data_IF_769099678472
#
_entry.id   IF_769099678472
#
_cell.length_a   1.000
_cell.length_b   1.000
_cell.length_c   1.000
_cell.angle_alpha   90.00
_cell.angle_beta   90.00
_cell.angle_gamma   90.00
#
_symmetry.space_group_name_H-M   'P 1'
#
loop_
_entity.id
_entity.type
_entity.pdbx_description
1 polymer ?
#
# COMPACT_ATOMS: atom_id res chain seq x y z
N UNK A 1 -0.40 -1.77 -17.87
CA UNK A 1 -1.10 -1.22 -16.98
C UNK A 1 -0.38 -0.31 -16.35
N UNK A 2 -1.31 0.77 -15.58
CA UNK A 2 -1.13 2.00 -15.17
C UNK A 2 -0.67 1.04 -13.26
N UNK A 3 0.26 1.21 -12.98
CA UNK A 3 0.65 0.84 -11.42
C UNK A 3 -0.79 1.47 -10.50
N UNK A 4 -0.92 0.30 -9.60
CA UNK A 4 -2.24 0.97 -8.60
C UNK A 4 -1.92 1.98 -7.46
N UNK A 5 -1.91 2.97 -7.46
CA UNK A 5 -1.31 4.34 -6.42
C UNK A 5 -2.20 4.66 -5.76
N UNK A 6 -4.00 4.76 -5.92
CA UNK A 6 -4.54 4.82 -5.10
C UNK A 6 -5.75 3.67 -5.44
N UNK A 7 -7.18 4.11 -4.29
CA UNK A 7 -7.72 2.88 -4.49
C UNK A 7 -9.01 3.08 -6.19
N UNK A 8 -8.86 4.48 -6.53
CA UNK A 8 -9.85 4.26 -7.74
C UNK A 8 -8.97 3.48 -8.71
N UNK A 9 -7.47 3.57 -9.04
CA UNK A 9 -6.94 3.00 -9.80
C UNK A 9 -7.18 1.69 -9.45
N UNK A 10 -7.25 0.93 -8.44
CA UNK A 10 -7.30 -0.61 -8.10
C UNK A 10 -8.69 -0.64 -8.35
N UNK A 11 -9.70 -0.16 -8.89
CA UNK A 11 -11.36 -0.25 -8.94
C UNK A 11 -11.48 -0.21 -10.41
N UNK A 12 -10.14 0.41 -11.62
CA UNK A 12 -9.92 0.42 -12.55
C UNK A 12 -9.15 -0.67 -13.09
N UNK A 13 -8.59 -1.44 -12.20
CA UNK A 13 -7.84 -2.75 -12.49
C UNK A 13 -8.89 -3.63 -12.40
N UNK A 14 -9.50 -3.39 -11.79
CA UNK A 14 -10.68 -4.96 -11.61
C UNK A 14 -11.46 -5.20 -12.45
N UNK A 15 -12.05 -3.75 -13.26
CA UNK A 15 -12.78 -3.58 -14.51
C UNK A 15 -11.73 -3.89 -15.66
N UNK A 16 -10.49 -3.30 -15.71
CA UNK A 16 -9.94 -3.59 -17.05
C UNK A 16 -9.32 -4.89 -17.43
N UNK A 17 -9.73 -6.01 -15.90
CA UNK A 17 -9.50 -7.39 -15.46
C UNK A 17 -10.98 -8.13 -16.43
N UNK A 18 -12.28 -7.39 -15.98
CA UNK A 18 -13.04 -8.19 -16.63
C UNK A 18 -13.73 -8.86 -14.74
N UNK A 19 -12.80 -8.30 -13.81
CA UNK A 19 -13.70 -8.60 -12.43
C UNK A 19 -14.73 -7.48 -12.01
N UNK A 20 -15.98 -8.40 -12.09
CA UNK A 20 -16.87 -7.89 -11.37
C UNK A 20 -17.17 -7.63 -9.89
N UNK A 21 -17.00 -5.73 -9.73
CA UNK A 21 -16.39 -5.40 -8.88
C UNK A 21 -18.59 -5.22 -7.91
N UNK A 22 -18.30 -6.19 -6.82
CA UNK A 22 -19.52 -6.45 -6.07
C UNK A 22 -19.46 -5.73 -4.97
N UNK A 23 -20.85 -5.66 -4.64
CA UNK A 23 -20.67 -4.28 -3.25
C UNK A 23 -19.91 -5.10 -2.23
N UNK A 24 -19.26 -6.67 -1.52
CA UNK A 24 -18.80 -7.07 -1.24
C UNK A 24 -16.94 -7.02 -1.12
N UNK A 25 -17.22 -7.06 -2.41
CA UNK A 25 -15.67 -7.12 -2.65
C UNK A 25 -14.81 -5.32 -2.55
N UNK A 26 -15.91 -4.43 -2.80
CA UNK A 26 -15.43 -3.44 -2.86
C UNK A 26 -15.26 -3.23 -1.28
N UNK A 27 -16.02 -3.23 -0.96
CA UNK A 27 -16.09 -3.26 0.83
C UNK A 27 -14.53 -3.66 1.35
N UNK A 28 -14.15 -4.41 1.30
CA UNK A 28 -13.06 -5.44 1.48
C UNK A 28 -12.29 -4.78 0.69
N UNK A 29 -11.91 -4.09 -0.89
CA UNK A 29 -11.01 -3.05 -0.87
C UNK A 29 -10.48 -1.97 -0.69
N UNK A 30 -11.95 -0.98 -0.41
CA UNK A 30 -12.31 0.54 0.60
C UNK A 30 -11.40 0.29 2.07
N UNK A 31 -11.70 -1.13 2.36
CA UNK A 31 -10.75 -1.42 3.93
C UNK A 31 -9.52 -1.27 4.07
N UNK A 32 -9.00 -1.79 2.47
CA UNK A 32 -7.68 -2.10 2.96
C UNK A 32 -6.93 -1.03 2.37
N UNK A 33 -7.41 -0.05 1.48
CA UNK A 33 -7.23 1.36 1.14
C UNK A 33 -6.81 2.30 2.50
N UNK A 34 -7.89 2.17 3.23
CA UNK A 34 -8.43 3.18 4.42
C UNK A 34 -7.39 2.84 5.32
N UNK A 35 -6.96 1.41 5.75
CA UNK A 35 -6.31 1.10 6.93
C UNK A 35 -5.08 1.13 6.50
N UNK A 36 -4.28 0.78 5.37
CA UNK A 36 -2.74 0.96 5.25
C UNK A 36 -1.59 0.13 5.70
N UNK A 37 -2.29 -0.63 5.97
CA UNK A 37 -1.77 -2.26 6.92
C UNK A 37 -2.31 -3.44 6.59
N UNK A 38 -0.99 -4.63 6.78
CA UNK A 38 -1.84 -5.98 6.46
C UNK A 38 -2.02 -6.31 7.44
N UNK A 39 -3.85 -6.43 7.14
CA UNK A 39 -4.34 -7.61 7.95
C UNK A 39 -4.64 -9.35 7.75
N UNK A 40 -5.11 -9.61 8.88
CA UNK A 40 -5.29 -11.26 8.52
C UNK A 40 -7.28 -10.91 7.96
N UNK A 41 -7.42 -11.97 7.27
CA UNK A 41 -8.99 -12.30 7.08
C UNK A 41 -9.97 -12.02 8.36
N UNK A 42 -9.66 -12.48 9.27
CA UNK A 42 -10.36 -12.52 10.58
C UNK A 42 -10.21 -10.77 11.27
N UNK A 43 -9.33 -10.08 10.58
CA UNK A 43 -9.50 -8.67 11.03
C UNK A 43 -10.45 -8.18 10.77
N UNK A 44 -9.91 -8.55 9.41
CA UNK A 44 -10.56 -7.47 8.06
C UNK A 44 -12.41 -7.76 8.53
N UNK A 45 -12.79 -8.85 8.56
CA UNK A 45 -14.18 -9.59 9.37
C UNK A 45 -14.37 -8.31 10.33
N UNK A 46 -13.90 -8.70 11.10
CA UNK A 46 -14.24 -7.94 12.56
C UNK A 46 -14.25 -6.74 12.70
N UNK A 47 -13.25 -5.94 11.46
CA UNK A 47 -13.56 -4.33 11.00
C UNK A 47 -14.67 -4.20 10.53
N UNK A 48 -15.10 -4.50 9.52
CA UNK A 48 -16.26 -4.52 8.54
C UNK A 48 -17.72 -4.78 9.07
N UNK A 49 -17.59 -5.29 10.13
CA UNK A 49 -18.75 -5.72 11.17
C UNK A 49 -18.81 -4.56 12.33
N UNK A 50 -17.79 -4.42 12.42
CA UNK A 50 -17.60 -3.35 13.67
C UNK A 50 -18.04 -1.61 12.79
N UNK A 51 -18.09 -1.86 11.48
CA UNK A 51 -18.56 -0.35 10.46
C UNK A 51 -19.87 -0.65 10.60
N UNK A 52 -20.82 -1.81 10.59
CA UNK A 52 -22.17 -2.23 10.22
C UNK A 52 -22.22 -2.83 9.07
N UNK A 53 -20.88 -2.92 8.34
CA UNK A 53 -20.99 -3.97 6.93
C UNK A 53 -21.15 -5.08 7.12
N UNK A 54 -22.51 -5.62 6.83
CA UNK A 54 -22.91 -7.19 7.29
C UNK A 54 -22.16 -7.83 5.80
N UNK A 55 -20.81 -8.52 6.06
CA UNK A 55 -20.42 -9.35 5.41
C UNK A 55 -19.96 -10.83 5.97
N UNK A 56 -20.37 -11.86 5.59
CA UNK A 56 -20.37 -13.21 5.88
C UNK A 56 -18.47 -13.79 5.63
N UNK A 57 -17.81 -14.85 6.77
CA UNK A 57 -16.30 -14.98 7.19
C UNK A 57 -15.68 -15.44 5.77
N UNK A 58 -16.73 -16.47 5.38
CA UNK A 58 -16.50 -16.56 3.86
C UNK A 58 -16.45 -15.98 2.63
N UNK A 59 -16.88 -14.65 2.95
CA UNK A 59 -17.16 -13.57 2.10
C UNK A 59 -15.76 -12.99 1.71
N UNK A 60 -15.34 -13.02 3.30
CA UNK A 60 -14.15 -12.14 3.08
C UNK A 60 -13.20 -12.77 2.26
N UNK A 61 -13.09 -14.03 2.68
CA UNK A 61 -12.02 -15.11 1.75
C UNK A 61 -12.14 -15.33 0.75
N UNK A 62 -13.34 -15.69 -0.05
CA UNK A 62 -13.38 -15.59 -1.33
C UNK A 62 -13.12 -14.18 -1.79
N UNK A 63 -13.26 -12.98 -1.36
CA UNK A 63 -12.85 -11.69 -2.09
C UNK A 63 -11.63 -11.38 -2.06
N UNK A 64 -11.19 -11.80 -1.01
CA UNK A 64 -9.58 -11.47 -0.62
C UNK A 64 -8.53 -12.67 -1.68
N UNK A 65 -9.36 -13.99 -1.69
CA UNK A 65 -8.73 -14.79 -2.92
C UNK A 65 -8.31 -14.44 -4.07
N UNK A 66 -9.81 -13.41 -4.84
CA UNK A 66 -10.17 -13.22 -6.03
C UNK A 66 -9.04 -11.63 -6.21
N UNK A 67 -9.13 -10.95 -4.77
CA UNK A 67 -8.41 -9.83 -5.64
C UNK A 67 -6.58 -9.54 -5.60
N UNK A 68 -6.73 -11.40 -4.47
CA UNK A 68 -4.97 -11.39 -4.63
C UNK A 68 -4.46 -12.35 -5.74
N UNK A 69 -5.67 -12.59 -6.66
CA UNK A 69 -4.96 -13.46 -7.71
C UNK A 69 -4.61 -13.18 -9.00
N UNK A 70 -5.43 -11.88 -8.76
CA UNK A 70 -5.13 -10.62 -9.72
C UNK A 70 -4.21 -9.62 -9.78
N UNK A 71 -3.63 -10.15 -8.80
CA UNK A 71 -2.66 -8.72 -8.08
C UNK A 71 -2.92 -7.29 -8.07
N UNK A 72 -4.40 -7.40 -7.36
CA UNK A 72 -5.00 -6.17 -6.92
C UNK A 72 -4.53 -5.64 -5.61
N UNK A 73 -4.35 -6.68 -4.63
CA UNK A 73 -4.06 -6.66 -2.99
C UNK A 73 -2.97 -7.53 -3.28
N UNK A 74 -1.78 -7.37 -1.99
CA UNK A 74 -1.01 -7.94 -1.79
C UNK A 74 -1.62 -9.25 -0.79
N UNK A 75 -0.54 -10.09 -0.70
CA UNK A 75 -0.71 -11.35 0.16
C UNK A 75 0.54 -11.49 0.73
N UNK A 76 0.74 -11.50 2.16
CA UNK A 76 1.63 -12.35 2.83
C UNK A 76 1.78 -13.77 3.09
N UNK A 77 2.43 -14.68 3.08
CA UNK A 77 2.60 -15.54 3.44
C UNK A 77 3.27 -15.61 4.75
N UNK A 78 2.40 -16.24 5.91
CA UNK A 78 3.68 -15.97 7.42
C UNK A 78 3.15 -17.65 7.90
N UNK A 79 4.18 -18.17 9.07
CA UNK A 79 3.79 -19.24 9.78
C UNK A 79 2.86 -19.58 10.34
N UNK A 80 2.23 -18.33 10.67
CA UNK A 80 0.92 -17.96 11.35
C UNK A 80 -0.21 -17.78 10.57
N UNK A 81 -0.20 -17.29 9.37
CA UNK A 81 -1.58 -17.46 8.22
C UNK A 81 -0.94 -16.30 7.11
N UNK A 82 -2.31 -15.95 6.66
CA UNK A 82 -2.02 -14.99 5.77
C UNK A 82 -2.06 -13.56 5.98
N UNK A 83 -1.49 -12.44 5.51
CA UNK A 83 -2.18 -11.25 5.87
C UNK A 83 -2.44 -10.57 4.53
N UNK A 84 -3.11 -9.61 4.48
CA UNK A 84 -3.55 -8.82 3.36
C UNK A 84 -3.26 -7.40 3.13
N UNK A 85 -3.24 -6.81 2.31
CA UNK A 85 -2.70 -5.80 2.50
C UNK A 85 -3.03 -4.94 1.08
N UNK A 86 -3.36 -3.48 0.99
CA UNK A 86 -3.52 -2.65 -0.55
C UNK A 86 -2.19 -3.40 -1.01
N UNK A 87 -1.91 -2.65 -2.68
CA UNK A 87 -0.79 -2.76 -3.34
C UNK A 87 -0.46 -1.58 -3.03
N UNK A 88 0.55 -1.02 -2.01
CA UNK A 88 1.68 0.36 -2.38
C UNK A 88 1.93 -0.18 -3.46
N UNK A 89 2.30 1.29 -4.48
CA UNK A 89 3.65 1.03 -5.13
C UNK A 89 4.52 1.11 -3.69
N UNK A 90 6.27 0.47 -4.09
CA UNK A 90 7.27 0.65 -3.42
C UNK A 90 7.15 2.41 -2.30
N UNK A 91 6.69 2.05 -1.37
CA UNK A 91 6.58 3.66 -1.15
C UNK A 91 8.04 4.05 -0.01
N UNK A 92 8.32 5.41 -0.13
CA UNK A 92 9.48 5.28 0.64
C UNK A 92 8.72 6.23 2.09
N UNK A 93 9.49 6.28 3.32
CA UNK A 93 8.74 6.81 4.50
C UNK A 93 10.05 7.81 5.06
N UNK A 94 9.23 8.40 5.64
CA UNK A 94 9.86 9.69 6.14
C UNK A 94 9.62 9.26 7.51
N UNK A 95 10.92 9.15 7.86
CA UNK A 95 11.05 9.32 10.01
C UNK A 95 11.37 10.30 10.53
N UNK A 96 10.07 10.39 10.97
CA UNK A 96 9.99 12.01 12.58
C UNK A 96 10.65 11.74 13.92
N UNK A 97 11.99 11.91 14.06
CA UNK A 97 12.76 11.48 15.04
C UNK A 97 12.39 11.96 16.45
N UNK A 98 11.79 13.23 16.08
CA UNK A 98 11.24 13.77 17.53
C UNK A 98 9.67 13.85 17.97
N UNK A 99 8.72 12.57 16.80
CA UNK A 99 7.47 12.74 16.80
C UNK A 99 7.15 10.94 16.92
N UNK A 100 8.48 9.99 16.78
CA UNK A 100 8.23 9.11 16.28
C UNK A 100 7.24 8.46 15.45
N UNK A 101 6.42 9.59 14.30
CA UNK A 101 5.44 9.46 12.99
C UNK A 101 6.52 9.21 11.85
N UNK A 102 5.89 7.96 11.04
CA UNK A 102 6.47 7.40 9.75
C UNK A 102 5.36 7.83 9.30
N UNK A 103 5.49 8.69 8.14
CA UNK A 103 5.07 9.36 6.84
C UNK A 103 5.32 8.83 5.99
N UNK A 104 4.30 8.37 4.87
CA UNK A 104 3.93 7.49 3.52
C UNK A 104 4.27 8.34 2.53
N UNK A 105 5.45 8.59 1.60
CA UNK A 105 5.91 9.48 0.33
C UNK A 105 5.55 8.20 -0.53
N UNK A 106 5.46 9.07 -2.00
CA UNK A 106 5.79 8.84 -3.25
C UNK A 106 6.54 9.61 -3.80
N UNK A 107 7.83 8.96 -3.75
CA UNK A 107 8.94 9.50 -4.83
C UNK A 107 9.28 8.89 -6.01
N UNK A 108 9.47 10.14 -6.82
CA UNK A 108 9.94 9.46 -8.15
C UNK A 108 11.46 9.33 -8.18
N UNK A 109 12.75 8.95 -8.66
CA UNK A 109 13.61 9.57 -8.45
C UNK A 109 14.78 9.79 -10.27
N UNK A 110 15.04 10.84 -10.06
CA UNK A 110 15.65 10.96 -11.38
C UNK A 110 16.51 9.70 -12.06
N UNK A 111 16.11 9.55 -13.50
CA UNK A 111 16.39 8.27 -14.43
C UNK A 111 17.69 7.75 -14.34
N UNK A 112 18.64 9.30 -14.27
CA UNK A 112 20.12 9.54 -13.89
C UNK A 112 20.83 8.94 -13.02
N UNK A 113 19.80 8.80 -11.74
CA UNK A 113 20.38 8.57 -10.34
C UNK A 113 20.33 7.12 -10.35
N UNK A 114 19.34 6.44 -10.90
CA UNK A 114 18.76 5.01 -11.41
C UNK A 114 20.14 4.34 -11.98
N UNK A 115 20.40 5.32 -13.18
CA UNK A 115 21.28 4.81 -14.20
C UNK A 115 22.69 4.71 -13.87
N UNK A 116 23.37 5.77 -12.46
CA UNK A 116 24.13 5.54 -11.69
C UNK A 116 24.24 4.68 -11.05
N UNK A 117 23.06 3.90 -10.15
CA UNK A 117 23.46 2.51 -9.46
C UNK A 117 23.27 1.55 -9.90
N UNK A 118 22.47 0.93 -11.05
CA UNK A 118 23.21 0.34 -12.63
C UNK A 118 24.32 0.17 -12.80
N UNK A 119 25.13 0.93 -13.21
CA UNK A 119 26.20 1.11 -13.97
C UNK A 119 27.71 0.79 -12.56
N UNK A 120 27.29 1.45 -11.14
CA UNK A 120 27.92 0.89 -10.32
C UNK A 120 28.25 -0.28 -9.84
N UNK A 121 26.45 -1.20 -9.65
CA UNK A 121 26.59 -2.31 -9.01
C UNK A 121 26.29 -3.29 -10.16
N UNK A 122 26.46 -2.99 -11.20
CA UNK A 122 26.07 -4.22 -12.43
C UNK A 122 24.58 -4.71 -12.59
N UNK A 123 23.86 -4.29 -11.87
CA UNK A 123 22.44 -5.09 -11.87
C UNK A 123 21.56 -3.73 -11.99
N UNK A 124 20.57 -4.36 -13.04
CA UNK A 124 19.15 -3.58 -13.01
C UNK A 124 18.39 -3.62 -12.39
N UNK A 125 17.95 -2.39 -12.08
CA UNK A 125 17.06 -1.47 -11.41
C UNK A 125 15.40 -1.69 -11.24
N UNK A 126 14.73 -2.86 -11.25
CA UNK A 126 13.25 -3.00 -11.31
C UNK A 126 12.13 -2.02 -10.50
N UNK A 127 12.67 -1.55 -9.01
CA UNK A 127 11.71 -0.81 -8.43
C UNK A 127 13.24 -0.90 -6.72
N UNK A 128 12.33 0.43 -6.02
CA UNK A 128 13.01 0.92 -4.91
C UNK A 128 12.48 1.64 -4.20
N UNK A 129 13.18 1.82 -3.05
CA UNK A 129 12.07 2.48 -1.72
C UNK A 129 13.23 3.02 -1.03
N UNK A 130 13.06 4.37 -0.25
CA UNK A 130 13.98 5.19 -0.07
C UNK A 130 13.16 5.59 2.04
N UNK A 131 14.30 5.91 2.69
CA UNK A 131 13.98 5.86 4.10
C UNK A 131 14.36 7.53 4.76
N UNK A 132 13.62 8.33 4.40
CA UNK A 132 14.14 9.58 5.11
C UNK A 132 14.18 9.96 6.71
N UNK A 133 15.16 10.41 6.84
CA UNK A 133 15.08 10.04 8.73
C UNK A 133 14.98 11.68 9.04
N UNK A 134 14.44 12.08 9.70
CA UNK A 134 14.61 13.91 9.79
C UNK A 134 13.95 14.24 10.90
N UNK A 135 13.41 16.15 12.02
CA UNK A 135 12.78 16.48 12.62
C UNK A 135 12.14 17.24 12.56
N UNK A 136 10.73 17.50 12.97
CA UNK A 136 9.63 18.13 12.21
C UNK A 136 10.23 19.71 12.34
N UNK A 137 9.79 20.18 11.19
CA UNK A 137 9.96 21.33 10.81
C UNK A 137 8.54 22.22 11.91
N UNK A 138 9.12 23.15 12.69
CA UNK A 138 8.17 23.97 13.31
C UNK A 138 7.99 25.09 12.27
N UNK A 139 7.09 25.57 11.38
CA UNK A 139 6.75 26.46 10.60
C UNK A 139 6.79 27.95 11.05
N UNK A 140 6.89 28.08 12.25
CA UNK A 140 7.19 29.17 13.35
C UNK A 140 8.43 29.79 13.60
N UNK A 141 9.61 29.14 13.03
CA UNK A 141 10.64 29.23 12.87
C UNK A 141 11.51 30.09 11.56
N UNK A 142 11.95 31.13 11.08
CA UNK A 142 12.46 31.37 9.97
C UNK A 142 13.76 30.17 9.63
N UNK A 143 14.24 29.36 8.62
CA UNK A 143 15.59 29.19 8.05
C UNK A 143 16.42 29.95 7.93
N UNK A 144 17.03 30.25 8.56
CA UNK A 144 18.82 30.66 8.41
C UNK A 144 19.28 30.06 7.47
N UNK A 145 19.49 31.09 6.36
CA UNK A 145 20.13 29.70 5.32
C UNK A 145 21.85 29.55 5.68
N UNK A 146 22.51 29.06 5.39
CA UNK A 146 24.29 29.13 5.49
C UNK A 146 24.51 29.06 4.35
#
# INVERSE_FOLDING_TARGET
MKPIRCLEDAIDYCQAKGMRLSRQRRLVLELLWQVQEHLSARDIYDRLNQQGKAIGHTSVYQNLEALSRENIIECVERSDGRLYGHISDSHSHVNCLDTDKILDIHIELPPELLAQVEQQTGVKITDYQINFYGYSVNINEPISHL
#
